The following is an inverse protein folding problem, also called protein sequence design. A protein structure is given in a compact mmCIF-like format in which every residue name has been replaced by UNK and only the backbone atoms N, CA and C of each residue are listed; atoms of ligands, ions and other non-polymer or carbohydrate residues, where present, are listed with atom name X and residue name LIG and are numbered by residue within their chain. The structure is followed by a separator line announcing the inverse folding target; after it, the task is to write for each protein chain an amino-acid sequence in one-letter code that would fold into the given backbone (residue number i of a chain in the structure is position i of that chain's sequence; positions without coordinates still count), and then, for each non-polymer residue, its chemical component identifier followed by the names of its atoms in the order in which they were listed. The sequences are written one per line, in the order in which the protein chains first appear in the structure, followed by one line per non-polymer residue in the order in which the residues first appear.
data_IF_400833114382
#
_entry.id   IF_400833114382
#
_cell.length_a   1.000
_cell.length_b   1.000
_cell.length_c   1.000
_cell.angle_alpha   90.00
_cell.angle_beta   90.00
_cell.angle_gamma   90.00
#
_symmetry.space_group_name_H-M   'P 1'
#
loop_
_entity.id
_entity.type
_entity.pdbx_description
1 polymer ?
#
# COMPACT_ATOMS: atom_id res chain seq x y z
N UNK A 1 -8.68 -1.79 -20.44
CA UNK A 1 -8.97 -0.36 -19.47
C UNK A 1 -10.41 0.59 -19.48
N UNK A 2 -11.59 -0.16 -19.13
CA UNK A 2 -13.05 0.34 -19.16
C UNK A 2 -13.22 1.87 -18.67
N UNK A 3 -13.10 3.13 -19.31
CA UNK A 3 -13.58 4.41 -18.53
C UNK A 3 -14.59 4.04 -17.09
N UNK A 4 -15.18 3.40 -17.30
CA UNK A 4 -16.50 3.35 -15.91
C UNK A 4 -15.16 3.28 -14.43
N UNK A 5 -14.22 3.09 -14.15
CA UNK A 5 -13.60 2.99 -13.20
C UNK A 5 -13.27 4.43 -13.16
N UNK A 6 -13.06 5.34 -13.87
CA UNK A 6 -12.41 6.51 -13.84
C UNK A 6 -13.57 7.54 -13.05
N UNK A 7 -14.76 7.23 -13.62
CA UNK A 7 -15.80 8.01 -12.54
C UNK A 7 -16.30 8.16 -11.21
N UNK A 8 -16.12 6.47 -11.05
CA UNK A 8 -16.62 6.25 -9.53
C UNK A 8 -15.25 6.30 -8.54
N UNK A 9 -13.94 6.81 -9.13
CA UNK A 9 -13.03 6.73 -8.47
C UNK A 9 -12.85 8.41 -7.91
N UNK A 10 -14.23 9.01 -8.52
CA UNK A 10 -14.20 10.58 -8.69
C UNK A 10 -15.04 11.08 -7.71
N UNK A 11 -15.68 10.07 -6.76
CA UNK A 11 -16.60 10.12 -5.70
C UNK A 11 -15.75 9.27 -4.55
N UNK A 12 -15.14 8.29 -4.14
CA UNK A 12 -13.95 7.71 -3.32
C UNK A 12 -13.01 8.71 -3.18
N UNK A 13 -13.24 8.64 -1.66
CA UNK A 13 -12.06 9.04 -0.94
C UNK A 13 -10.96 8.67 -0.89
N UNK A 14 -10.97 7.10 -1.18
CA UNK A 14 -10.00 5.89 -0.15
C UNK A 14 -9.72 5.18 -1.43
N UNK A 15 -9.04 4.04 -0.80
CA UNK A 15 -9.03 2.56 -1.90
C UNK A 15 -7.83 1.93 -1.02
N UNK A 16 -8.19 0.39 -1.17
CA UNK A 16 -7.69 -0.66 -0.09
C UNK A 16 -7.78 -1.61 -1.51
N UNK A 17 -6.16 -2.16 -0.86
CA UNK A 17 -5.84 -3.92 -1.30
C UNK A 17 -6.31 -4.86 -0.61
N UNK A 18 -6.24 -5.93 -1.25
CA UNK A 18 -6.47 -7.11 -0.60
C UNK A 18 -6.75 -8.73 -1.36
N UNK A 19 -7.02 -9.33 -1.40
CA UNK A 19 -7.08 -10.72 -2.17
C UNK A 19 -8.48 -10.82 -2.57
N UNK A 20 -9.69 -10.32 -2.24
CA UNK A 20 -11.29 -10.41 -3.05
C UNK A 20 -11.28 -8.75 -3.47
N UNK A 21 -9.66 -7.69 -3.72
CA UNK A 21 -9.97 -7.11 -4.57
C UNK A 21 -10.35 -7.50 -6.44
N UNK A 22 -11.32 -6.27 -7.15
CA UNK A 22 -11.80 -6.55 -8.15
C UNK A 22 -10.58 -6.13 -9.42
N UNK A 23 -10.01 -5.44 -8.74
CA UNK A 23 -8.97 -5.20 -10.07
C UNK A 23 -7.56 -5.61 -9.10
N UNK A 24 -6.40 -6.42 -10.26
CA UNK A 24 -5.29 -7.28 -10.15
C UNK A 24 -4.51 -6.36 -9.45
N UNK A 25 -4.54 -5.07 -9.88
CA UNK A 25 -3.46 -4.19 -9.55
C UNK A 25 -3.42 -3.89 -8.12
N UNK A 26 -4.56 -4.14 -7.32
CA UNK A 26 -4.98 -3.87 -5.59
C UNK A 26 -4.83 -5.56 -4.79
N UNK A 27 -4.67 -6.29 -5.46
CA UNK A 27 -4.49 -7.91 -5.26
C UNK A 27 -3.67 -7.33 -3.78
N UNK A 28 -3.20 -8.26 -2.56
CA UNK A 28 -2.00 -8.31 -1.71
C UNK A 28 -1.13 -8.97 -2.28
N UNK A 29 0.16 -8.24 -1.89
CA UNK A 29 0.82 -8.54 -2.40
C UNK A 29 1.68 -9.63 -1.25
N UNK A 30 2.31 -11.07 -2.25
CA UNK A 30 3.17 -11.72 -1.28
C UNK A 30 4.34 -11.85 -0.74
N UNK A 31 5.44 -12.22 -0.43
CA UNK A 31 6.80 -11.99 -0.01
C UNK A 31 7.03 -13.71 0.67
N UNK A 32 7.48 -13.90 0.33
CA UNK A 32 8.37 -15.55 0.85
C UNK A 32 9.27 -15.41 1.89
N UNK A 33 8.86 -14.35 2.95
CA UNK A 33 9.43 -13.84 3.69
C UNK A 33 8.68 -14.05 5.06
N UNK A 34 9.62 -14.28 5.91
CA UNK A 34 8.75 -13.98 7.86
C UNK A 34 8.15 -12.71 7.83
N UNK A 35 7.09 -12.69 8.98
CA UNK A 35 6.54 -11.60 8.88
C UNK A 35 7.86 -10.40 9.54
N UNK A 36 8.13 -10.94 10.62
CA UNK A 36 10.06 -9.91 11.15
C UNK A 36 10.71 -9.35 9.90
N UNK A 37 11.53 -10.64 9.43
CA UNK A 37 12.02 -10.00 7.92
C UNK A 37 11.01 -9.01 7.12
N UNK A 38 9.89 -9.30 6.48
CA UNK A 38 9.74 -8.40 5.56
C UNK A 38 9.08 -7.15 6.27
N UNK A 39 8.75 -7.17 7.25
CA UNK A 39 8.63 -5.89 8.38
C UNK A 39 9.25 -4.60 8.53
N UNK A 40 10.92 -5.71 8.62
CA UNK A 40 12.12 -4.84 8.54
C UNK A 40 12.34 -3.89 6.83
N UNK A 41 11.99 -4.88 5.67
CA UNK A 41 12.59 -4.84 4.57
C UNK A 41 11.63 -3.24 4.10
N UNK A 42 10.27 -3.73 4.70
CA UNK A 42 8.87 -3.00 4.14
C UNK A 42 9.18 -1.53 4.45
N UNK A 43 8.79 -1.16 6.07
CA UNK A 43 9.78 -0.19 6.69
C UNK A 43 11.23 0.55 6.13
N UNK A 44 12.10 0.21 6.17
CA UNK A 44 13.81 0.54 5.68
C UNK A 44 13.29 1.02 4.05
N UNK A 45 12.19 0.37 3.30
CA UNK A 45 12.16 0.84 2.23
C UNK A 45 11.00 2.34 2.29
N UNK A 46 10.17 2.36 2.87
CA UNK A 46 9.36 3.38 3.24
C UNK A 46 9.50 4.33 3.46
N UNK A 47 10.53 4.28 4.58
CA UNK A 47 11.36 5.23 5.15
C UNK A 47 12.48 5.97 3.59
N UNK A 48 12.78 5.58 2.52
CA UNK A 48 13.62 6.06 1.80
C UNK A 48 12.47 6.45 0.45
N UNK A 49 11.32 6.04 0.78
CA UNK A 49 9.93 6.63 -0.51
C UNK A 49 10.60 8.12 -0.56
N UNK A 50 10.79 8.96 -1.23
CA UNK A 50 10.21 10.28 -1.43
C UNK A 50 9.17 10.95 -1.34
N UNK A 51 8.67 12.11 -0.81
CA UNK A 51 7.13 12.66 -0.69
C UNK A 51 6.47 11.22 0.13
N UNK A 52 6.85 10.96 0.64
CA UNK A 52 6.42 10.40 1.84
C UNK A 52 7.18 10.35 3.26
N UNK A 53 6.44 10.32 4.74
CA UNK A 53 6.49 10.39 5.87
C UNK A 53 6.11 9.37 6.94
N UNK A 54 7.05 8.50 6.95
CA UNK A 54 6.20 7.46 8.34
C UNK A 54 6.54 8.11 9.07
N UNK A 55 4.95 7.84 9.92
CA UNK A 55 4.77 8.93 11.03
C UNK A 55 4.49 7.86 12.27
N UNK A 56 3.99 6.61 12.29
CA UNK A 56 4.05 5.39 13.35
C UNK A 56 4.56 3.93 12.31
N UNK A 57 5.16 3.00 13.33
CA UNK A 57 5.59 1.56 13.01
C UNK A 57 5.10 0.92 14.29
N UNK A 58 3.77 0.42 14.20
CA UNK A 58 3.28 -0.56 14.75
C UNK A 58 3.79 -2.02 14.95
N UNK A 59 5.09 -2.24 15.31
CA UNK A 59 5.04 -3.64 14.63
C UNK A 59 4.43 -4.96 15.19
N UNK A 60 4.02 -4.42 16.24
CA UNK A 60 2.87 -5.84 17.36
C UNK A 60 1.73 -6.12 16.26
N UNK A 61 0.82 -4.93 15.87
CA UNK A 61 0.03 -4.87 14.88
C UNK A 61 0.47 -5.11 13.63
N UNK A 62 1.00 -4.90 13.04
CA UNK A 62 1.97 -5.07 12.25
C UNK A 62 1.19 -3.86 11.20
N UNK A 63 1.38 -2.72 11.38
CA UNK A 63 0.84 -1.36 10.64
C UNK A 63 1.77 -0.72 10.55
N UNK A 64 2.17 0.19 9.32
CA UNK A 64 2.99 1.38 8.75
C UNK A 64 1.70 2.22 8.56
N UNK A 65 2.06 3.38 9.44
CA UNK A 65 1.69 4.65 8.95
C UNK A 65 2.56 5.70 8.36
N UNK A 66 1.55 5.81 7.43
CA UNK A 66 2.22 7.23 5.99
C UNK A 66 1.41 8.56 6.21
N UNK A 67 2.27 9.46 5.65
CA UNK A 67 1.58 10.13 5.54
C UNK A 67 2.28 10.63 3.70
N UNK A 68 1.21 10.88 2.66
CA UNK A 68 1.91 11.67 1.37
C UNK A 68 1.35 13.17 1.44
N UNK A 69 2.23 13.86 1.14
CA UNK A 69 1.56 15.21 1.01
C UNK A 69 1.48 15.47 -1.29
N UNK A 70 0.60 15.74 -1.40
CA UNK A 70 0.20 15.95 -3.41
C UNK A 70 1.01 17.21 -3.49
N UNK A 71 1.10 17.62 -4.78
CA UNK A 71 1.79 18.83 -5.06
C UNK A 71 0.47 19.93 -5.37
N UNK A 72 -0.59 19.48 -4.81
CA UNK A 72 -1.82 20.52 -4.91
C UNK A 72 -2.61 20.28 -3.60
N UNK A 73 -1.70 20.52 -2.61
CA UNK A 73 -1.58 20.56 -1.07
C UNK A 73 -2.83 19.33 -0.54
N UNK A 74 -3.15 18.62 -1.19
CA UNK A 74 -4.07 17.41 -0.44
C UNK A 74 -2.99 16.10 0.09
N UNK A 75 -3.30 16.28 1.05
CA UNK A 75 -2.46 15.16 1.73
C UNK A 75 -4.28 13.54 2.10
N UNK A 76 -2.93 12.57 2.10
CA UNK A 76 -3.33 11.30 2.17
C UNK A 76 -2.39 10.57 3.24
N UNK A 77 -3.30 9.90 4.25
CA UNK A 77 -3.29 8.89 5.57
C UNK A 77 -2.99 7.42 4.86
N UNK A 78 -2.16 7.03 4.89
CA UNK A 78 -2.07 5.39 4.49
C UNK A 78 -1.39 4.63 5.67
N UNK A 79 -2.00 3.27 5.47
CA UNK A 79 -1.95 2.07 6.31
C UNK A 79 -1.17 1.19 5.44
N UNK A 80 0.25 1.02 5.98
CA UNK A 80 0.70 -0.55 4.72
C UNK A 80 0.64 -1.54 6.62
N UNK A 81 0.10 -2.70 6.11
CA UNK A 81 -0.28 -4.03 6.96
C UNK A 81 0.93 -5.04 6.06
N UNK A 82 1.29 -5.57 7.24
CA UNK A 82 2.62 -6.40 7.40
C UNK A 82 1.66 -7.79 7.84
N UNK A 83 1.24 -8.71 7.29
CA UNK A 83 0.31 -9.99 7.82
C UNK A 83 1.06 -11.18 7.46
N UNK A 84 0.87 -12.09 8.94
CA UNK A 84 1.40 -13.34 9.02
C UNK A 84 0.86 -14.02 8.30
N UNK A 85 0.98 -14.86 7.10
CA UNK A 85 0.30 -16.26 5.83
C UNK A 85 0.73 -17.25 6.73
N UNK A 86 2.27 -17.65 6.67
CA UNK A 86 2.55 -18.17 7.47
C UNK A 86 3.90 -18.24 8.12
N UNK A 87 4.86 -19.55 8.41
CA UNK A 87 6.30 -18.83 9.18
C UNK A 87 7.58 -18.36 8.04
N UNK A 88 7.17 -18.50 6.83
CA UNK A 88 7.93 -18.53 5.74
C UNK A 88 7.59 -17.18 5.15
N UNK A 89 6.24 -16.47 4.84
CA UNK A 89 5.51 -16.12 4.03
C UNK A 89 4.58 -14.87 4.79
N UNK A 90 5.01 -13.54 4.42
CA UNK A 90 4.24 -12.44 4.33
C UNK A 90 3.45 -12.03 3.42
N UNK A 91 2.07 -11.28 3.83
CA UNK A 91 1.60 -10.65 2.94
C UNK A 91 1.45 -8.92 2.99
N UNK A 92 1.77 -8.00 2.34
CA UNK A 92 1.58 -6.71 2.46
C UNK A 92 0.25 -5.90 1.61
N UNK A 93 -0.54 -5.56 2.49
CA UNK A 93 -1.76 -4.89 2.02
C UNK A 93 -1.89 -3.26 2.64
N UNK A 94 -2.52 -2.38 1.64
CA UNK A 94 -2.48 -1.23 1.42
C UNK A 94 -3.40 -1.02 1.57
N UNK A 95 -4.23 0.12 2.41
CA UNK A 95 -4.95 1.37 2.99
C UNK A 95 -4.73 2.43 2.54
N UNK A 96 -5.06 3.58 1.37
CA UNK A 96 -5.01 5.17 1.39
C UNK A 96 -6.17 5.26 1.34
N UNK A 97 -6.22 6.89 2.20
CA UNK A 97 -7.52 7.67 2.13
C UNK A 97 -6.90 8.88 2.58
N UNK A 98 -7.63 10.06 1.47
CA UNK A 98 -7.23 11.44 1.68
C UNK A 98 -7.83 12.22 2.57
N UNK A 99 -7.09 13.10 2.93
CA UNK A 99 -7.80 13.97 3.81
C UNK A 99 -8.91 14.68 3.18
N UNK A 100 -10.40 15.21 3.84
CA UNK A 100 -11.19 15.84 2.72
C UNK A 100 -12.37 14.83 1.95
N UNK A 101 -13.38 15.73 1.69
CA UNK A 101 -14.71 14.98 1.30
C UNK A 101 -14.52 14.79 -0.28
N UNK A 102 -13.63 15.58 -1.27
CA UNK A 102 -13.82 15.90 -2.44
C UNK A 102 -13.64 15.14 -3.44
N UNK A 103 -13.59 13.60 -3.19
CA UNK A 103 -12.98 12.59 -3.73
C UNK A 103 -11.56 12.82 -4.51
N UNK A 104 -10.62 11.38 -4.51
CA UNK A 104 -9.50 11.94 -4.91
C UNK A 104 -8.70 12.09 -6.18
N UNK A 105 -9.81 11.34 -7.15
CA UNK A 105 -9.48 11.55 -8.41
C UNK A 105 -8.00 10.52 -8.74
N UNK A 106 -8.11 9.20 -8.34
CA UNK A 106 -7.77 8.28 -8.36
C UNK A 106 -5.91 8.33 -7.56
N UNK A 107 -5.95 9.09 -6.94
CA UNK A 107 -5.03 9.80 -5.98
C UNK A 107 -4.37 8.41 -4.98
N UNK A 108 -5.11 8.09 -4.16
CA UNK A 108 -5.31 7.03 -3.44
C UNK A 108 -4.56 5.53 -4.51
N UNK A 109 -4.78 5.30 -5.20
CA UNK A 109 -5.20 3.97 -5.86
C UNK A 109 -3.92 4.55 -6.74
N UNK A 110 -3.07 5.91 -7.27
CA UNK A 110 -2.24 5.74 -7.82
C UNK A 110 -0.85 5.98 -6.45
N UNK A 111 -1.17 5.99 -5.45
CA UNK A 111 -0.22 5.81 -4.01
C UNK A 111 -0.30 4.42 -3.85
N UNK A 112 -0.59 3.50 -4.04
CA UNK A 112 -0.86 2.19 -3.68
C UNK A 112 0.21 1.94 -5.00
N UNK A 113 -0.40 1.52 -5.84
CA UNK A 113 0.58 1.41 -7.03
C UNK A 113 2.03 1.68 -7.36
N UNK A 114 2.52 3.10 -6.28
CA UNK A 114 3.86 4.01 -6.42
C UNK A 114 4.66 2.61 -5.23
N UNK A 115 3.35 2.45 -3.99
CA UNK A 115 4.21 1.94 -2.86
C UNK A 115 4.25 0.61 -3.43
N UNK A 116 3.86 -0.37 -3.98
CA UNK A 116 3.86 -1.55 -4.91
C UNK A 116 5.12 -1.94 -5.56
N UNK A 117 5.00 -0.88 -6.68
CA UNK A 117 6.04 -1.13 -7.65
C UNK A 117 7.34 -1.27 -6.80
N UNK A 118 7.87 0.04 -5.69
CA UNK A 118 8.45 0.10 -4.96
C UNK A 118 9.07 -0.93 -4.21
N UNK A 119 8.33 -1.81 -3.35
CA UNK A 119 8.68 -2.80 -2.74
C UNK A 119 8.82 -3.93 -3.32
N UNK A 120 7.61 -4.20 -4.67
CA UNK A 120 8.37 -5.49 -5.68
C UNK A 120 9.66 -5.22 -5.94
N UNK A 121 10.14 -3.94 -6.20
CA UNK A 121 11.52 -3.82 -6.59
C UNK A 121 12.27 -4.11 -6.24
N UNK A 122 12.05 -3.91 -5.04
CA UNK A 122 13.39 -4.50 -3.48
C UNK A 122 13.41 -5.74 -3.57
N UNK A 123 12.26 -5.87 -3.44
CA UNK A 123 11.79 -7.91 -2.91
C UNK A 123 11.62 -8.81 -3.83
N UNK A 124 11.84 -8.34 -5.27
CA UNK A 124 11.81 -9.08 -6.21
C UNK A 124 11.95 -10.90 -6.12
N UNK A 125 13.06 -11.06 -5.76
CA UNK A 125 13.69 -12.60 -5.50
C UNK A 125 12.67 -13.25 -4.31
N UNK A 126 11.66 -12.46 -3.72
CA UNK A 126 11.12 -13.30 -2.77
C UNK A 126 9.74 -12.45 -2.77
N UNK A 127 9.12 -12.46 -4.12
CA UNK A 127 7.70 -12.33 -4.33
C UNK A 127 7.29 -13.61 -5.15
N UNK A 128 6.28 -14.11 -4.26
CA UNK A 128 5.29 -14.79 -4.64
C UNK A 128 3.84 -14.54 -5.33
N UNK A 129 3.34 -15.74 -5.55
CA UNK A 129 1.40 -15.38 -5.37
C UNK A 129 0.98 -15.72 -4.46
N UNK A 130 0.07 -15.03 -3.64
CA UNK A 130 -0.65 -16.03 -2.22
C UNK A 130 -0.83 -17.24 -2.68
N UNK A 131 -0.73 -18.32 -1.76
CA UNK A 131 -0.65 -19.89 -1.13
C UNK A 131 -2.00 -19.92 -2.50
#
# INVERSE_FOLDING_TARGET
MSLKRSLIGLLRSHELTGDKAKDPLLKSHYYKLSRERSWEEVVSTLKKMQGYKVLHEVQSVGEIVLEKRTVTGRTMDITVSVINVNPVTAAVDIYSASRGSFGDLGSNYRIIIDIYRTLDKKLAQYKTTGI
#
